data_IF_907560252281
#
_entry.id   IF_907560252281
#
_cell.length_a   1.000
_cell.length_b   1.000
_cell.length_c   1.000
_cell.angle_alpha   90.00
_cell.angle_beta   90.00
_cell.angle_gamma   90.00
#
_symmetry.space_group_name_H-M   'P 1'
#
loop_
_entity.id
_entity.type
_entity.pdbx_description
1 polymer ?
#
# COMPACT_ATOMS: atom_id res chain seq x y z
N UNK A 1 13.92 15.73 -25.05
CA UNK A 1 13.33 17.73 -24.39
C UNK A 1 13.42 17.68 -23.22
N UNK A 2 14.16 18.70 -22.69
CA UNK A 2 13.80 19.02 -21.50
C UNK A 2 12.78 19.45 -21.11
N UNK A 3 12.00 19.53 -19.75
CA UNK A 3 10.85 19.74 -19.36
C UNK A 3 11.35 21.24 -19.24
N UNK A 4 10.91 22.65 -19.37
CA UNK A 4 10.67 23.62 -19.27
C UNK A 4 9.42 24.56 -18.00
N UNK A 5 9.45 24.79 -16.94
CA UNK A 5 8.62 25.50 -16.09
C UNK A 5 8.57 26.74 -15.83
N UNK A 6 7.59 27.10 -16.37
CA UNK A 6 7.66 28.74 -16.49
C UNK A 6 6.83 29.58 -15.18
N UNK A 7 6.47 28.61 -14.64
CA UNK A 7 5.44 28.62 -13.20
C UNK A 7 5.98 29.20 -11.85
N UNK A 8 6.34 30.47 -11.29
CA UNK A 8 7.19 30.19 -10.14
C UNK A 8 7.01 29.46 -8.95
N UNK A 9 6.10 29.07 -9.04
CA UNK A 9 5.13 28.13 -7.59
C UNK A 9 5.52 27.10 -7.77
N UNK A 10 5.50 26.40 -8.65
CA UNK A 10 6.13 25.13 -9.13
C UNK A 10 7.72 24.99 -8.79
N UNK A 11 8.54 26.07 -9.52
CA UNK A 11 9.77 26.13 -9.65
C UNK A 11 10.14 26.14 -8.15
N UNK A 12 9.68 26.69 -7.25
CA UNK A 12 9.58 27.12 -5.47
C UNK A 12 9.77 25.59 -4.93
N UNK A 13 8.45 24.67 -5.55
CA UNK A 13 7.95 23.36 -4.91
C UNK A 13 8.92 22.57 -5.22
N UNK A 14 9.28 22.77 -6.59
CA UNK A 14 10.62 21.61 -6.92
C UNK A 14 11.90 21.82 -6.42
N UNK A 15 12.00 23.01 -5.58
CA UNK A 15 13.40 23.36 -4.60
C UNK A 15 13.12 22.92 -3.36
N UNK A 16 11.88 23.39 -3.16
CA UNK A 16 11.84 23.29 -1.55
C UNK A 16 11.56 21.38 -0.97
N UNK A 17 11.44 20.79 -2.05
CA UNK A 17 11.59 19.01 -1.92
C UNK A 17 12.73 18.82 -2.06
N UNK A 18 13.76 19.25 -2.71
CA UNK A 18 15.01 18.86 -3.12
C UNK A 18 15.56 18.96 -2.16
N UNK A 19 15.70 20.40 -1.52
CA UNK A 19 16.42 20.42 -0.23
C UNK A 19 15.72 19.94 0.77
N UNK A 20 14.44 19.19 1.20
CA UNK A 20 14.20 18.57 2.26
C UNK A 20 14.57 17.42 1.75
N UNK A 21 14.64 17.10 0.82
CA UNK A 21 15.19 15.34 0.10
C UNK A 21 16.64 14.99 -0.17
N UNK A 22 17.47 15.83 -0.03
CA UNK A 22 18.70 16.09 -0.18
C UNK A 22 19.29 15.92 -1.61
N UNK A 23 18.54 16.23 -2.50
CA UNK A 23 18.21 15.67 -4.01
C UNK A 23 18.69 16.66 -4.99
N UNK A 24 18.65 16.61 -6.34
CA UNK A 24 18.36 17.44 -6.97
C UNK A 24 17.17 17.83 -7.62
N UNK A 25 16.91 19.00 -7.85
CA UNK A 25 15.17 19.46 -8.87
C UNK A 25 14.40 18.51 -9.61
N UNK A 26 15.38 18.52 -10.37
CA UNK A 26 15.22 17.37 -11.61
C UNK A 26 14.90 15.57 -10.54
N UNK A 27 15.17 15.01 -10.19
CA UNK A 27 15.02 14.13 -9.13
C UNK A 27 14.04 13.95 -8.46
N UNK A 28 13.95 14.90 -7.79
CA UNK A 28 12.57 15.81 -6.85
C UNK A 28 11.33 15.39 -7.70
N UNK A 29 11.23 16.13 -8.67
CA UNK A 29 10.26 16.34 -9.58
C UNK A 29 10.10 14.66 -10.24
N UNK A 30 10.62 14.08 -10.60
CA UNK A 30 10.99 12.59 -10.96
C UNK A 30 10.23 12.05 -10.12
N UNK A 31 10.44 11.68 -8.83
CA UNK A 31 10.07 11.23 -8.11
C UNK A 31 8.24 11.78 -7.67
N UNK A 32 7.82 12.84 -7.47
CA UNK A 32 7.01 13.32 -7.08
C UNK A 32 6.26 12.76 -8.39
N UNK A 33 6.29 12.97 -9.48
CA UNK A 33 5.81 12.31 -10.53
C UNK A 33 5.46 10.74 -10.52
N UNK A 34 6.75 9.78 -10.32
CA UNK A 34 5.74 8.16 -10.18
C UNK A 34 5.62 8.22 -9.01
N UNK A 35 5.28 9.24 -8.30
CA UNK A 35 4.46 8.68 -6.71
C UNK A 35 3.13 9.14 -7.18
N UNK A 36 2.66 10.07 -7.81
CA UNK A 36 1.51 10.78 -8.45
C UNK A 36 1.14 9.82 -9.30
N UNK A 37 1.91 9.48 -10.00
CA UNK A 37 1.21 8.38 -11.50
C UNK A 37 0.97 7.14 -10.42
N UNK A 38 1.38 6.46 -9.69
CA UNK A 38 1.49 5.22 -8.78
C UNK A 38 0.07 5.47 -8.13
N UNK A 39 -0.60 7.01 -7.65
CA UNK A 39 -1.46 7.19 -6.88
C UNK A 39 -2.69 7.00 -8.09
N UNK A 40 -2.50 7.33 -8.80
CA UNK A 40 -3.50 7.75 -9.89
C UNK A 40 -3.93 6.21 -10.55
N UNK A 41 -2.94 5.29 -11.10
CA UNK A 41 -2.77 3.94 -10.99
C UNK A 41 -4.15 3.46 -10.28
N UNK A 42 -3.30 3.94 -8.91
CA UNK A 42 -3.98 3.17 -7.66
C UNK A 42 -5.80 3.19 -7.72
N UNK A 43 -5.96 4.36 -8.04
CA UNK A 43 -7.36 5.15 -8.08
C UNK A 43 -8.28 4.40 -9.08
N UNK A 44 -7.67 4.54 -10.79
CA UNK A 44 -7.80 4.04 -11.79
C UNK A 44 -8.41 2.85 -11.95
N UNK A 45 -7.67 1.27 -10.86
CA UNK A 45 -8.26 0.26 -10.90
C UNK A 45 -9.24 0.04 -10.70
N UNK A 46 -9.97 0.57 -9.93
CA UNK A 46 -11.29 0.69 -9.17
C UNK A 46 -11.50 -0.22 -7.88
N UNK A 47 -10.32 -0.77 -7.54
CA UNK A 47 -10.33 -1.86 -6.50
C UNK A 47 -9.63 -1.04 -5.06
N UNK A 48 -10.48 -1.06 -4.56
CA UNK A 48 -10.33 -0.60 -2.66
C UNK A 48 -8.97 -1.26 -1.86
N UNK A 49 -8.90 -0.42 -1.34
CA UNK A 49 -7.60 -1.14 -0.34
C UNK A 49 -7.56 -2.43 0.46
N UNK A 50 -9.49 -2.82 0.44
CA UNK A 50 -9.68 -4.37 0.75
C UNK A 50 -8.95 -5.33 -0.46
N UNK A 51 -9.53 -5.18 -1.17
CA UNK A 51 -9.17 -5.92 -2.64
C UNK A 51 -7.94 -5.96 -2.78
N UNK A 52 -6.92 -5.19 -2.75
CA UNK A 52 -5.55 -4.99 -2.91
C UNK A 52 -5.00 -6.18 -1.47
N UNK A 53 -5.94 -5.94 -0.39
CA UNK A 53 -5.38 -6.75 0.60
C UNK A 53 -5.56 -8.19 0.13
N UNK A 54 -6.73 -8.70 -0.20
CA UNK A 54 -7.33 -9.86 -0.83
C UNK A 54 -6.06 -10.20 -1.75
N UNK A 55 -5.55 -9.78 -3.11
CA UNK A 55 -4.82 -9.98 -3.61
C UNK A 55 -3.51 -10.31 -3.05
N UNK A 56 -3.45 -9.85 -2.31
CA UNK A 56 -1.75 -10.43 -0.96
C UNK A 56 -2.14 -11.70 -0.57
N UNK A 57 -3.29 -11.44 0.00
CA UNK A 57 -3.73 -12.97 0.81
C UNK A 57 -3.64 -14.05 -0.44
N UNK A 58 -4.54 -13.84 -1.02
CA UNK A 58 -4.62 -15.01 -2.39
C UNK A 58 -3.26 -15.68 -2.69
N UNK A 59 -2.22 -14.33 -3.03
CA UNK A 59 -0.96 -14.66 -3.46
C UNK A 59 -0.05 -15.08 -2.79
N UNK A 60 0.04 -14.72 -1.59
CA UNK A 60 1.38 -15.05 -0.83
C UNK A 60 0.85 -15.93 0.48
N UNK A 61 -0.51 -15.81 1.11
CA UNK A 61 -0.41 -16.75 2.27
C UNK A 61 -1.60 -17.60 2.37
N UNK A 62 -2.90 -17.75 1.52
CA UNK A 62 -3.84 -18.75 1.75
C UNK A 62 -2.65 -19.95 0.70
N UNK A 63 -1.66 -19.81 -0.28
CA UNK A 63 -1.08 -21.08 -0.78
C UNK A 63 -0.21 -21.65 0.68
N UNK A 64 -0.22 -21.13 1.73
CA UNK A 64 1.21 -21.71 2.76
C UNK A 64 0.15 -21.94 3.25
N UNK A 65 -1.57 -22.14 3.80
CA UNK A 65 -2.28 -22.40 4.50
C UNK A 65 -2.22 -23.95 4.42
N UNK A 66 -2.32 -25.25 5.46
CA UNK A 66 -2.51 -26.13 5.25
C UNK A 66 -3.83 -26.40 4.69
N UNK A 67 -3.57 -28.06 3.93
CA UNK A 67 -4.76 -28.04 2.73
C UNK A 67 -6.05 -28.19 3.67
N UNK A 68 -6.33 -29.03 4.60
CA UNK A 68 -7.13 -29.39 5.69
C UNK A 68 -7.75 -28.39 6.32
N UNK A 69 -7.06 -27.19 6.34
CA UNK A 69 -7.81 -26.19 6.45
C UNK A 69 -8.80 -25.12 5.63
N UNK A 70 -7.97 -24.87 4.53
CA UNK A 70 -8.48 -23.84 3.58
C UNK A 70 -10.07 -24.16 3.38
N UNK A 71 -10.96 -23.19 3.22
CA UNK A 71 -12.42 -23.04 2.98
C UNK A 71 -13.48 -23.24 4.63
N UNK A 72 -12.51 -24.03 5.55
CA UNK A 72 -13.06 -24.15 6.78
C UNK A 72 -13.45 -23.08 7.58
N UNK A 73 -14.66 -22.72 7.81
CA UNK A 73 -14.75 -21.98 8.75
C UNK A 73 -14.46 -21.68 10.03
N UNK A 74 -13.69 -21.10 10.50
CA UNK A 74 -13.23 -20.98 12.09
C UNK A 74 -15.07 -20.62 13.00
N UNK A 75 -14.50 -22.01 13.91
CA UNK A 75 -16.26 -22.34 14.51
C UNK A 75 -15.71 -21.34 15.69
N UNK A 76 -17.46 -20.70 16.50
CA UNK A 76 -16.87 -19.55 18.02
C UNK A 76 -15.91 -19.86 18.64
N UNK A 77 -16.54 -21.51 19.11
CA UNK A 77 -15.20 -22.16 20.25
C UNK A 77 -13.96 -21.80 19.84
N UNK A 78 -13.77 -22.01 18.76
CA UNK A 78 -12.11 -22.16 17.96
C UNK A 78 -11.68 -20.60 18.26
N UNK A 79 -12.51 -19.59 17.70
CA UNK A 79 -12.23 -18.20 17.57
C UNK A 79 -12.08 -18.14 19.32
N UNK A 80 -13.11 -18.25 19.85
CA UNK A 80 -12.74 -17.21 21.06
C UNK A 80 -11.55 -17.77 21.76
N UNK A 81 -11.01 -19.64 21.64
CA UNK A 81 -9.89 -19.55 22.22
C UNK A 81 -8.54 -19.22 21.48
N UNK A 82 -8.69 -19.20 19.98
CA UNK A 82 -7.37 -18.27 19.75
C UNK A 82 -7.36 -16.84 20.02
N UNK A 83 -8.32 -16.13 20.20
CA UNK A 83 -8.59 -15.04 20.96
C UNK A 83 -8.19 -15.05 22.44
N UNK A 84 -7.80 -15.84 22.93
CA UNK A 84 -7.60 -15.98 24.68
C UNK A 84 -9.34 -16.13 25.30
N UNK A 85 -10.00 -16.27 25.09
CA UNK A 85 -11.38 -16.02 25.63
C UNK A 85 -11.67 -17.42 26.04
N UNK A 86 -10.83 -18.56 26.02
CA UNK A 86 -11.43 -20.07 26.28
C UNK A 86 -11.73 -20.17 27.87
N UNK A 87 -11.79 -21.48 28.57
CA UNK A 87 -12.02 -21.68 29.53
C UNK A 87 -11.10 -21.28 30.54
N UNK A 88 -9.94 -21.20 29.85
CA UNK A 88 -8.55 -20.47 31.06
C UNK A 88 -8.74 -19.19 30.39
N UNK A 89 -8.84 -18.64 30.20
CA UNK A 89 -9.51 -16.65 29.50
C UNK A 89 -9.44 -15.90 30.77
N UNK A 90 -9.12 -14.70 30.86
CA UNK A 90 -9.03 -13.94 31.81
C UNK A 90 -10.85 -13.74 31.74
#
# INVERSE_FOLDING_TARGET
MALNIKDAETEQLAADVASLAGESKTAAIRQALRERRQRLLRARDGRGRGDRMVDVLEARLWPKLPARVRGIPVTRAEREAILGYGPEGV
#
